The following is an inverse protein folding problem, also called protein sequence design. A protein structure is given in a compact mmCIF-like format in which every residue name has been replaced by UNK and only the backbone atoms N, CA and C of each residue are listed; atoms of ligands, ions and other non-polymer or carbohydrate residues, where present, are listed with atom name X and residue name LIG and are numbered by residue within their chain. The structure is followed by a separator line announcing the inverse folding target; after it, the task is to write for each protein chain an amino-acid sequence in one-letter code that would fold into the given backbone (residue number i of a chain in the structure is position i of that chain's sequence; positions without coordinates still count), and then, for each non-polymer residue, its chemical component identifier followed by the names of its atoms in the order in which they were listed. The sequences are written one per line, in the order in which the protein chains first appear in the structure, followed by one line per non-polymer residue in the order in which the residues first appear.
data_IF_243132426625
#
_entry.id   IF_243132426625
#
_cell.length_a   1.000
_cell.length_b   1.000
_cell.length_c   1.000
_cell.angle_alpha   90.00
_cell.angle_beta   90.00
_cell.angle_gamma   90.00
#
_symmetry.space_group_name_H-M   'P 1'
#
loop_
_entity.id
_entity.type
_entity.pdbx_description
1 polymer ?
#
# COMPACT_ATOMS: atom_id res chain seq x y z
N UNK A 1 -24.68 -23.95 -18.25
CA UNK A 1 -23.19 -24.52 -18.65
C UNK A 1 -22.30 -22.68 -18.28
N UNK A 2 -22.92 -22.16 -19.30
CA UNK A 2 -22.31 -20.89 -19.56
C UNK A 2 -22.02 -19.88 -18.61
N UNK A 3 -23.08 -19.56 -17.32
CA UNK A 3 -22.55 -18.68 -15.87
C UNK A 3 -21.46 -19.22 -15.25
N UNK A 4 -20.95 -20.46 -15.57
CA UNK A 4 -19.96 -21.23 -14.36
C UNK A 4 -18.32 -21.05 -15.11
N UNK A 5 -18.51 -20.82 -16.72
CA UNK A 5 -17.29 -20.17 -17.28
C UNK A 5 -16.98 -18.86 -16.99
N UNK A 6 -17.96 -18.11 -17.59
CA UNK A 6 -17.80 -16.56 -16.94
C UNK A 6 -17.54 -15.82 -15.96
N UNK A 7 -17.95 -16.73 -14.82
CA UNK A 7 -17.48 -16.57 -13.17
C UNK A 7 -15.99 -16.64 -13.04
N UNK A 8 -15.73 -17.89 -13.95
CA UNK A 8 -13.96 -18.72 -14.01
C UNK A 8 -13.18 -17.38 -14.19
N UNK A 9 -13.34 -16.94 -15.59
CA UNK A 9 -12.74 -15.71 -16.24
C UNK A 9 -12.83 -14.94 -15.52
N UNK A 10 -13.93 -14.21 -14.85
CA UNK A 10 -13.73 -12.93 -13.98
C UNK A 10 -12.94 -13.19 -12.52
N UNK A 11 -12.44 -14.35 -12.37
CA UNK A 11 -11.76 -14.38 -11.15
C UNK A 11 -10.28 -14.90 -11.35
N UNK A 12 -9.71 -15.23 -12.58
CA UNK A 12 -8.98 -15.45 -12.92
C UNK A 12 -8.53 -13.77 -13.31
N UNK A 13 -9.28 -12.74 -13.65
CA UNK A 13 -8.58 -11.73 -14.41
C UNK A 13 -8.38 -10.75 -13.15
N UNK A 14 -9.30 -10.82 -11.96
CA UNK A 14 -9.30 -10.62 -10.69
C UNK A 14 -8.04 -10.71 -9.84
N UNK A 15 -7.98 -11.87 -10.46
CA UNK A 15 -6.43 -12.38 -9.39
C UNK A 15 -4.69 -12.07 -10.25
N UNK A 16 -4.82 -11.64 -11.64
CA UNK A 16 -3.87 -11.50 -12.51
C UNK A 16 -3.45 -9.78 -12.33
N UNK A 17 -4.73 -8.92 -12.08
CA UNK A 17 -4.82 -7.44 -11.82
C UNK A 17 -4.05 -7.55 -10.23
N UNK A 18 -4.59 -8.30 -9.37
CA UNK A 18 -4.13 -7.80 -7.99
C UNK A 18 -2.37 -8.66 -7.67
N UNK A 19 -2.11 -9.75 -8.82
CA UNK A 19 -0.70 -9.79 -8.56
C UNK A 19 -0.46 -9.01 -9.06
N UNK A 20 -0.29 -8.04 -10.41
CA UNK A 20 0.11 -6.88 -10.49
C UNK A 20 -0.08 -6.13 -9.93
N UNK A 21 -0.89 -5.55 -9.01
CA UNK A 21 -0.87 -4.44 -8.42
C UNK A 21 0.20 -4.87 -6.98
N UNK A 22 0.22 -6.15 -6.34
CA UNK A 22 1.46 -6.72 -5.48
C UNK A 22 2.48 -6.25 -5.85
N UNK A 23 3.20 -6.28 -7.25
CA UNK A 23 4.47 -6.46 -8.05
C UNK A 23 4.31 -5.05 -8.18
N UNK A 24 3.37 -4.34 -8.08
CA UNK A 24 3.76 -2.33 -8.63
C UNK A 24 4.26 -1.91 -7.21
N UNK A 25 3.85 -2.75 -6.15
CA UNK A 25 3.67 -2.22 -4.60
C UNK A 25 5.23 -2.68 -4.52
N UNK A 26 6.05 -3.97 -5.01
CA UNK A 26 6.87 -4.18 -4.53
C UNK A 26 8.50 -3.59 -5.59
N UNK A 27 7.92 -2.78 -6.54
CA UNK A 27 8.28 -2.34 -7.33
C UNK A 27 8.62 -0.18 -6.51
N UNK A 28 7.64 0.27 -6.72
CA UNK A 28 7.82 1.37 -5.02
C UNK A 28 8.41 1.48 -4.12
N UNK A 29 8.10 -0.27 -3.46
CA UNK A 29 8.58 -0.20 -1.97
C UNK A 29 10.18 0.05 -1.42
N UNK A 30 11.35 -0.04 -2.35
CA UNK A 30 12.96 0.00 -2.20
C UNK A 30 13.21 1.32 -1.62
N UNK A 31 12.36 2.59 -2.40
CA UNK A 31 12.87 3.89 -2.51
C UNK A 31 11.81 4.26 -1.66
N UNK A 32 10.74 4.01 -1.40
CA UNK A 32 10.03 4.50 0.21
C UNK A 32 11.11 4.20 0.90
N UNK A 33 11.26 2.90 1.26
CA UNK A 33 11.99 2.34 2.12
C UNK A 33 13.55 2.92 2.66
N UNK A 34 13.98 3.13 1.63
CA UNK A 34 15.52 4.06 1.34
C UNK A 34 14.87 5.04 2.11
N UNK A 35 14.18 6.05 1.78
CA UNK A 35 13.99 7.56 2.31
C UNK A 35 13.21 7.73 3.71
N UNK A 36 12.41 6.21 4.50
CA UNK A 36 12.06 6.41 5.33
C UNK A 36 13.15 5.83 6.63
N UNK A 37 14.30 5.67 6.23
CA UNK A 37 15.02 4.86 7.11
C UNK A 37 16.03 6.05 7.07
N UNK A 38 15.73 6.92 6.45
CA UNK A 38 17.06 8.58 6.54
C UNK A 38 16.20 9.17 7.53
N UNK A 39 14.86 9.41 7.09
CA UNK A 39 13.77 10.40 7.85
C UNK A 39 13.22 10.08 8.73
N UNK A 40 12.64 8.81 9.19
CA UNK A 40 11.54 8.85 10.17
C UNK A 40 12.15 7.89 11.59
N UNK A 41 13.64 7.76 11.49
CA UNK A 41 14.26 7.35 12.95
C UNK A 41 14.78 9.13 13.23
N UNK A 42 14.96 10.28 13.03
CA UNK A 42 14.84 11.15 13.64
C UNK A 42 13.39 12.27 13.80
N UNK A 43 12.21 11.96 13.46
CA UNK A 43 10.85 12.42 13.24
C UNK A 43 10.43 12.33 14.59
N UNK A 44 10.44 13.73 15.12
CA UNK A 44 9.70 14.33 16.37
C UNK A 44 8.20 13.86 16.55
N UNK A 45 7.49 14.45 15.42
CA UNK A 45 6.12 13.96 14.91
C UNK A 45 5.83 12.74 14.00
N UNK A 46 5.89 11.37 14.39
CA UNK A 46 5.42 10.30 14.31
C UNK A 46 3.80 10.18 13.26
N UNK A 47 4.09 10.20 11.84
CA UNK A 47 3.14 10.08 11.22
C UNK A 47 2.03 9.11 11.57
N UNK A 48 3.09 8.12 11.60
CA UNK A 48 2.55 6.26 11.63
C UNK A 48 1.70 6.31 12.85
N UNK A 49 0.75 6.75 13.06
CA UNK A 49 -0.66 6.46 13.76
C UNK A 49 -1.09 5.16 13.78
N UNK A 50 -2.51 4.85 14.00
CA UNK A 50 -3.23 3.63 14.29
C UNK A 50 -4.22 4.14 12.93
N UNK A 51 -4.79 5.09 13.14
CA UNK A 51 -5.30 5.86 11.67
C UNK A 51 -5.26 5.32 10.51
N UNK A 52 -4.14 5.34 10.56
CA UNK A 52 -3.19 5.17 8.96
C UNK A 52 -2.99 3.69 8.86
N UNK A 53 -2.90 3.04 9.94
CA UNK A 53 -2.57 0.84 9.57
C UNK A 53 -4.08 0.77 9.59
N UNK A 54 -5.35 1.28 9.61
CA UNK A 54 -6.99 1.19 9.41
C UNK A 54 -6.72 0.60 7.93
N UNK A 55 -7.80 -0.37 7.94
CA UNK A 55 -7.31 -0.96 6.10
C UNK A 55 -9.11 -0.25 5.98
N UNK A 56 -9.36 0.16 5.09
CA UNK A 56 -10.98 0.45 4.41
C UNK A 56 -11.13 -0.82 3.03
N UNK A 57 -12.58 -0.63 2.48
CA UNK A 57 -13.22 -1.55 1.85
C UNK A 57 -12.25 -1.72 0.89
N UNK A 58 -11.73 -0.79 0.12
CA UNK A 58 -10.80 -1.06 -1.09
C UNK A 58 -9.90 -1.73 -1.11
N UNK A 59 -8.73 -1.65 0.43
CA UNK A 59 -7.76 -2.76 0.04
C UNK A 59 -8.12 -3.88 0.26
N UNK A 60 -9.72 -4.07 1.31
CA UNK A 60 -9.93 -5.66 1.06
C UNK A 60 -10.09 -6.45 0.32
N UNK A 61 -10.65 -5.73 -1.01
CA UNK A 61 -10.94 -6.04 -2.37
C UNK A 61 -9.04 -6.56 -2.97
N UNK A 62 -8.48 -5.90 -2.55
CA UNK A 62 -6.87 -5.95 -3.24
C UNK A 62 -6.37 -7.38 -2.58
N UNK A 63 -6.55 -7.26 -1.11
CA UNK A 63 -6.02 -8.35 -0.61
C UNK A 63 -6.62 -9.97 -0.38
N UNK A 64 -7.59 -9.83 -0.23
CA UNK A 64 -8.81 -11.02 -0.85
C UNK A 64 -8.13 -12.12 -1.53
N UNK A 65 -7.43 -11.68 -2.70
CA UNK A 65 -7.53 -13.24 -3.58
C UNK A 65 -5.50 -13.75 -3.00
N UNK A 66 -5.44 -13.43 -2.08
CA UNK A 66 -3.93 -13.56 -1.32
C UNK A 66 -4.33 -14.58 -0.35
N UNK A 67 -6.11 -14.61 0.52
CA UNK A 67 -5.87 -14.78 1.65
C UNK A 67 -5.55 -14.86 2.26
N UNK A 68 -5.10 -13.46 2.58
CA UNK A 68 -4.56 -12.37 3.84
C UNK A 68 -6.46 -12.29 4.66
N UNK A 69 -5.93 -12.65 6.13
CA UNK A 69 -6.86 -12.67 6.64
C UNK A 69 -7.29 -10.83 6.82
N UNK A 70 -8.49 -10.48 6.50
CA UNK A 70 -9.06 -9.69 6.75
C UNK A 70 -8.70 -8.84 8.49
N UNK A 71 -7.62 -8.31 8.33
CA UNK A 71 -6.64 -7.58 9.62
C UNK A 71 -7.88 -7.11 10.47
N UNK A 72 -8.22 -7.50 11.31
CA UNK A 72 -9.19 -6.69 12.09
C UNK A 72 -8.89 -5.35 12.63
N UNK A 73 -9.91 -4.72 12.17
CA UNK A 73 -9.77 -3.02 13.13
C UNK A 73 -10.38 -2.97 14.31
N UNK A 74 -9.26 -3.75 15.19
CA UNK A 74 -10.04 -3.73 16.59
C UNK A 74 -10.45 -2.08 16.94
N UNK A 75 -11.81 -1.83 17.68
CA UNK A 75 -12.73 -0.79 17.52
C UNK A 75 -12.05 -0.03 19.41
N UNK A 76 -11.12 -1.48 19.96
CA UNK A 76 -10.52 -0.88 21.34
C UNK A 76 -9.15 0.28 21.12
N UNK A 77 -8.85 0.65 19.90
CA UNK A 77 -7.68 1.88 20.17
C UNK A 77 -7.80 2.88 19.41
N UNK A 78 -7.63 3.69 20.19
CA UNK A 78 -7.53 5.17 20.03
C UNK A 78 -6.97 5.77 17.93
N UNK A 79 -7.35 5.98 17.73
CA UNK A 79 -7.32 6.96 16.02
C UNK A 79 -5.55 7.27 15.79
N UNK A 80 -5.23 7.90 17.31
CA UNK A 80 -4.22 9.03 17.17
C UNK A 80 -3.20 7.81 18.36
N UNK A 81 -3.06 6.81 18.64
CA UNK A 81 -1.69 5.85 19.34
C UNK A 81 -0.98 5.32 18.09
N UNK A 82 -0.10 5.68 18.60
CA UNK A 82 1.08 4.49 17.44
C UNK A 82 0.81 3.54 16.50
N UNK A 83 0.77 3.41 15.44
CA UNK A 83 0.39 2.08 14.64
C UNK A 83 0.48 0.77 15.13
N UNK A 84 -0.02 -0.12 15.27
CA UNK A 84 -0.16 -1.46 15.53
C UNK A 84 0.86 -2.07 14.66
N UNK A 85 0.82 -1.89 13.83
CA UNK A 85 2.38 -2.64 12.86
C UNK A 85 3.66 -2.09 13.05
N UNK A 86 3.47 -0.68 13.76
CA UNK A 86 4.91 -0.18 14.12
C UNK A 86 5.81 -0.23 14.95
N UNK A 87 6.66 -0.88 14.74
CA UNK A 87 7.91 -1.45 15.67
C UNK A 87 9.33 -0.61 15.62
N UNK A 88 10.66 -1.18 16.46
CA UNK A 88 11.65 -0.38 16.15
C UNK A 88 12.11 -0.52 15.09
N UNK A 89 12.14 -1.03 14.23
CA UNK A 89 12.55 -1.75 12.72
C UNK A 89 11.57 -0.84 11.83
N UNK A 90 11.02 -0.39 11.67
CA UNK A 90 9.64 0.36 11.33
C UNK A 90 8.30 -0.45 11.41
N UNK A 91 7.71 -0.41 10.26
CA UNK A 91 6.21 -0.96 10.18
C UNK A 91 6.85 -2.89 10.00
N UNK A 92 5.75 -3.69 10.50
CA UNK A 92 6.53 -5.05 10.09
C UNK A 92 5.70 -6.00 9.27
N UNK A 93 4.78 -4.77 8.49
CA UNK A 93 3.65 -5.82 7.10
C UNK A 93 4.71 -4.82 6.20
N UNK A 94 4.46 -6.06 5.13
CA UNK A 94 5.31 -5.39 3.42
C UNK A 94 4.16 -4.55 3.42
N UNK A 95 5.20 -3.60 2.37
CA UNK A 95 4.25 -2.70 1.97
C UNK A 95 2.66 -3.21 1.41
N UNK A 96 2.80 -3.90 0.21
CA UNK A 96 1.38 -4.40 -0.94
C UNK A 96 0.37 -5.15 0.58
N UNK A 97 0.89 -5.48 1.63
CA UNK A 97 -0.05 -5.52 2.62
C UNK A 97 -0.83 -4.74 3.65
N UNK A 98 -0.08 -2.84 3.89
CA UNK A 98 -0.11 -1.70 4.35
C UNK A 98 -1.47 -1.52 3.59
N UNK A 99 -2.66 -0.46 4.14
CA UNK A 99 -3.33 0.16 3.62
C UNK A 99 -2.94 0.76 2.48
N UNK A 100 -3.49 1.24 2.01
CA UNK A 100 -3.42 2.10 0.30
C UNK A 100 -2.30 3.40 0.48
N UNK A 101 -2.88 4.45 2.08
CA UNK A 101 -2.95 5.42 2.60
C UNK A 101 -1.34 5.21 2.84
N UNK A 102 -1.21 3.96 3.37
CA UNK A 102 0.82 4.11 4.09
C UNK A 102 1.83 4.14 2.53
N UNK A 103 1.08 3.86 1.70
CA UNK A 103 1.90 4.21 0.13
C UNK A 103 1.41 5.16 -0.69
N UNK A 104 0.58 6.68 -0.32
CA UNK A 104 -0.24 7.37 -0.52
C UNK A 104 0.03 8.63 0.27
N UNK A 105 0.13 8.36 1.46
CA UNK A 105 0.81 9.74 2.35
C UNK A 105 2.44 9.75 2.44
N UNK A 106 2.96 10.91 2.21
CA UNK A 106 4.10 11.58 2.44
C UNK A 106 4.25 12.87 2.77
N UNK A 107 4.94 12.67 4.07
CA UNK A 107 4.96 14.00 4.90
C UNK A 107 5.92 14.84 4.81
N UNK A 108 5.97 16.19 4.60
CA UNK A 108 7.07 17.14 3.71
C UNK A 108 8.47 16.84 4.09
N UNK A 109 8.94 16.30 5.42
CA UNK A 109 9.93 15.83 5.81
C UNK A 109 10.78 14.99 4.48
N UNK A 110 9.52 13.91 4.54
CA UNK A 110 9.46 12.60 3.46
C UNK A 110 9.81 13.12 1.80
N UNK A 111 8.58 13.87 1.73
CA UNK A 111 8.56 14.88 0.04
C UNK A 111 10.44 15.24 -0.18
N UNK A 112 10.49 16.29 0.47
CA UNK A 112 11.76 16.99 0.78
C UNK A 112 13.41 15.32 0.65
N UNK A 113 13.08 14.79 0.99
CA UNK A 113 14.05 13.45 1.06
C UNK A 113 13.65 13.20 -0.19
N UNK A 114 12.54 12.70 -0.93
CA UNK A 114 12.61 11.70 -2.38
C UNK A 114 12.73 13.17 -3.27
N UNK A 115 12.70 14.14 -3.25
CA UNK A 115 12.64 15.00 -4.04
C UNK A 115 14.52 15.49 -4.23
N UNK A 116 14.57 15.84 -3.40
CA UNK A 116 16.52 15.77 -3.18
C UNK A 116 17.28 14.52 -3.95
N UNK A 117 16.49 13.33 -3.87
CA UNK A 117 17.50 12.72 -4.36
C UNK A 117 17.53 12.91 -6.02
N UNK A 118 18.66 11.41 -6.52
CA UNK A 118 18.66 11.52 -8.25
C UNK A 118 17.19 11.56 -8.59
N UNK A 119 17.16 12.49 -9.58
CA UNK A 119 15.98 12.86 -10.13
C UNK A 119 15.71 11.81 -11.20
N UNK A 120 16.87 11.04 -11.85
CA UNK A 120 16.23 9.98 -12.97
C UNK A 120 15.75 8.42 -11.57
N UNK A 121 16.07 8.72 -10.61
CA UNK A 121 15.24 7.56 -9.56
C UNK A 121 13.64 8.30 -8.94
N UNK A 122 14.11 9.66 -8.89
CA UNK A 122 12.62 10.02 -8.58
C UNK A 122 11.48 10.28 -9.32
N UNK A 123 12.41 10.55 -11.02
CA UNK A 123 11.29 9.99 -12.27
C UNK A 123 10.82 8.67 -12.39
N UNK A 124 11.41 7.84 -12.01
CA UNK A 124 11.20 6.70 -12.07
C UNK A 124 9.93 5.83 -10.80
N UNK A 125 10.27 6.47 -9.91
CA UNK A 125 9.33 6.12 -8.47
C UNK A 125 8.17 6.64 -9.02
N UNK A 126 8.00 7.87 -9.52
CA UNK A 126 6.78 8.80 -10.00
C UNK A 126 6.20 7.58 -10.89
N UNK A 127 6.88 7.26 -11.66
CA UNK A 127 5.92 6.76 -13.15
C UNK A 127 5.50 5.23 -12.39
N UNK A 128 6.20 4.23 -11.26
CA UNK A 128 5.86 3.46 -10.83
C UNK A 128 4.91 3.60 -9.83
N UNK A 129 4.83 4.36 -9.28
CA UNK A 129 3.65 5.08 -8.13
C UNK A 129 2.35 5.57 -8.86
N UNK A 130 2.11 5.86 -10.49
CA UNK A 130 1.92 6.56 -11.51
C UNK A 130 0.71 5.09 -11.24
N UNK A 131 1.64 4.16 -12.11
CA UNK A 131 1.49 2.59 -12.76
C UNK A 131 0.34 1.73 -11.59
N UNK A 132 1.01 2.22 -10.30
CA UNK A 132 0.34 1.78 -8.95
C UNK A 132 -1.05 2.05 -8.69
N UNK A 133 -0.99 3.09 -8.94
CA UNK A 133 -2.39 3.87 -8.63
C UNK A 133 -3.29 3.15 -9.80
N UNK A 134 -3.15 3.52 -11.43
CA UNK A 134 -3.73 3.05 -12.33
C UNK A 134 -4.75 1.07 -12.26
N UNK A 135 -3.41 0.63 -12.21
CA UNK A 135 -3.90 -0.92 -11.66
C UNK A 135 -5.05 -0.88 -10.65
N UNK A 136 -4.76 -0.62 -9.01
CA UNK A 136 -5.50 -0.32 -7.93
C UNK A 136 -6.91 -0.27 -8.44
N UNK A 137 -6.95 1.07 -9.53
CA UNK A 137 -8.16 1.60 -10.13
C UNK A 137 -8.81 0.52 -10.91
N UNK A 138 -7.82 0.28 -11.85
CA UNK A 138 -8.74 -1.02 -12.68
C UNK A 138 -9.11 -2.24 -11.48
N UNK A 139 -8.71 -2.80 -10.58
CA UNK A 139 -9.07 -3.54 -10.14
C UNK A 139 -10.22 -3.00 -9.08
N UNK A 140 -10.64 -1.91 -8.64
CA UNK A 140 -11.62 -1.72 -7.73
C UNK A 140 -12.62 -1.03 -9.09
N UNK A 141 -12.48 -0.69 -10.16
CA UNK A 141 -13.65 -0.47 -11.04
C UNK A 141 -14.19 -1.95 -11.85
N UNK A 142 -13.29 -3.03 -11.34
CA UNK A 142 -13.92 -4.09 -11.51
C UNK A 142 -15.16 -4.74 -11.21
N UNK A 143 -16.48 -4.84 -12.00
CA UNK A 143 -17.76 -4.82 -11.50
C UNK A 143 -17.95 -6.37 -11.57
N UNK A 144 -18.14 -6.96 -10.66
CA UNK A 144 -18.78 -8.42 -11.12
C UNK A 144 -20.25 -8.73 -11.73
#
# INVERSE_FOLDING_TARGET
MEKNTQKRIQTEERTELANELKSAFSAVSPFIEKHTSIVCPACEKVCCIDKHGRYESNDLVFLRPFGADIPDNPSDREETEPCRFLNEKGCSRERWQRPFRCTSFFCDALLKSLEDDNAKLYRAFVAFLQHLVYVRQKLLDYQP
#
